data_IF_987606179865
#
_entry.id   IF_987606179865
#
_cell.length_a   1.000
_cell.length_b   1.000
_cell.length_c   1.000
_cell.angle_alpha   90.00
_cell.angle_beta   90.00
_cell.angle_gamma   90.00
#
_symmetry.space_group_name_H-M   'P 1'
#
loop_
_entity.id
_entity.type
_entity.pdbx_description
1 polymer ?
#
# COMPACT_ATOMS: atom_id res chain seq x y z
N UNK A 1 51.61 28.97 -30.03
CA UNK A 1 51.93 27.82 -29.82
C UNK A 1 51.83 26.94 -27.95
N UNK A 2 51.00 28.81 -27.43
CA UNK A 2 51.08 28.03 -25.90
C UNK A 2 49.33 28.62 -25.36
N UNK A 3 48.14 28.11 -26.31
CA UNK A 3 47.01 28.34 -25.91
C UNK A 3 46.14 27.21 -25.82
N UNK A 4 46.71 26.28 -26.64
CA UNK A 4 45.90 25.45 -26.42
C UNK A 4 46.25 24.14 -25.14
N UNK A 5 47.24 24.04 -24.76
CA UNK A 5 47.63 23.38 -23.54
C UNK A 5 46.41 23.56 -22.15
N UNK A 6 46.63 24.79 -22.33
CA UNK A 6 45.30 25.47 -20.91
C UNK A 6 44.14 24.91 -21.28
N UNK A 7 43.44 25.06 -22.17
CA UNK A 7 42.02 24.71 -23.00
C UNK A 7 41.87 23.02 -22.92
N UNK A 8 43.10 22.11 -23.11
CA UNK A 8 43.35 21.13 -22.72
C UNK A 8 43.37 20.80 -21.53
N UNK A 9 43.87 21.09 -20.55
CA UNK A 9 43.88 21.19 -19.18
C UNK A 9 42.66 21.16 -18.10
N UNK A 10 42.09 22.10 -18.92
CA UNK A 10 40.84 23.01 -18.23
C UNK A 10 39.56 22.10 -18.72
N UNK A 11 39.22 21.08 -19.91
CA UNK A 11 38.45 20.15 -20.48
C UNK A 11 38.84 18.87 -19.74
N UNK A 12 39.67 18.35 -19.38
CA UNK A 12 40.65 17.33 -18.87
C UNK A 12 39.69 17.35 -17.42
N UNK A 13 40.04 18.34 -16.32
CA UNK A 13 39.41 18.98 -15.07
C UNK A 13 38.21 18.75 -14.61
N UNK A 14 37.41 19.34 -16.27
CA UNK A 14 36.51 19.56 -16.17
C UNK A 14 35.45 17.67 -16.28
N UNK A 15 35.88 17.26 -17.25
CA UNK A 15 35.49 15.77 -17.24
C UNK A 15 35.65 15.00 -16.05
N UNK A 16 36.76 15.25 -15.53
CA UNK A 16 37.15 14.43 -13.81
C UNK A 16 36.60 14.67 -12.81
N UNK A 17 35.24 15.87 -12.87
CA UNK A 17 34.74 16.32 -11.60
C UNK A 17 33.26 15.36 -12.42
N UNK A 18 32.81 14.72 -12.89
CA UNK A 18 31.74 14.23 -13.34
C UNK A 18 31.51 13.13 -12.89
N UNK A 19 30.45 13.45 -11.81
CA UNK A 19 29.89 12.09 -11.20
C UNK A 19 29.95 11.26 -11.83
N UNK A 20 30.28 10.12 -12.05
CA UNK A 20 29.87 8.54 -12.82
C UNK A 20 28.61 8.23 -12.40
N UNK A 21 27.89 8.05 -13.79
CA UNK A 21 26.77 6.77 -13.23
C UNK A 21 27.00 5.70 -12.37
N UNK A 22 26.38 5.69 -10.93
CA UNK A 22 27.00 4.13 -10.30
C UNK A 22 26.89 3.22 -11.51
N UNK A 23 27.26 2.19 -11.32
CA UNK A 23 27.32 0.88 -12.31
C UNK A 23 27.15 -0.75 -11.80
N UNK A 24 26.52 -1.78 -12.26
CA UNK A 24 26.41 -2.83 -11.77
C UNK A 24 25.97 -2.97 -10.37
N UNK A 25 26.30 -3.07 -8.77
CA UNK A 25 25.71 -3.40 -7.94
C UNK A 25 25.53 -2.37 -7.23
N UNK A 26 26.76 -1.38 -7.20
CA UNK A 26 26.28 0.42 -6.81
C UNK A 26 25.33 0.70 -7.08
N UNK A 27 24.50 0.36 -7.96
CA UNK A 27 23.28 0.94 -8.79
C UNK A 27 22.05 0.41 -7.83
N UNK A 28 22.53 -1.14 -7.34
CA UNK A 28 21.02 -1.38 -6.34
C UNK A 28 21.61 -0.72 -5.38
N UNK A 29 22.60 -0.47 -4.24
CA UNK A 29 23.00 0.46 -3.18
C UNK A 29 22.23 1.69 -3.03
N UNK A 30 22.27 2.53 -4.52
CA UNK A 30 21.80 3.89 -4.76
C UNK A 30 20.54 3.95 -4.99
N UNK A 31 20.16 2.59 -5.39
CA UNK A 31 18.14 3.20 -5.61
C UNK A 31 17.78 2.35 -4.39
N UNK A 32 18.46 1.62 -3.67
CA UNK A 32 17.89 1.46 -2.32
C UNK A 32 18.13 2.63 -1.15
N UNK A 33 19.34 3.39 -1.45
CA UNK A 33 19.17 4.90 -0.87
C UNK A 33 18.38 5.86 -1.17
N UNK A 34 17.78 5.73 -2.38
CA UNK A 34 16.94 6.38 -3.00
C UNK A 34 15.56 6.28 -2.57
N UNK A 35 15.39 4.76 -2.33
CA UNK A 35 13.72 4.53 -1.93
C UNK A 35 13.68 5.06 -0.61
N UNK A 36 14.81 4.85 0.21
CA UNK A 36 15.30 5.16 1.61
C UNK A 36 14.98 6.72 2.07
N UNK A 37 15.39 6.86 1.02
CA UNK A 37 15.38 8.77 0.97
C UNK A 37 13.92 9.14 0.80
N UNK A 38 13.20 8.57 -0.08
CA UNK A 38 11.61 9.05 -0.37
C UNK A 38 10.48 8.13 0.74
N UNK A 39 11.19 7.60 1.46
CA UNK A 39 10.75 6.68 2.35
C UNK A 39 10.41 7.73 3.87
N UNK A 40 11.77 8.06 4.05
CA UNK A 40 12.10 9.01 4.91
C UNK A 40 11.03 10.36 5.11
N UNK A 41 11.67 10.59 3.95
CA UNK A 41 10.08 11.90 3.41
C UNK A 41 8.93 12.01 3.45
N UNK A 42 8.28 10.53 3.00
CA UNK A 42 6.49 10.41 3.45
C UNK A 42 6.62 10.37 4.72
N UNK A 43 7.50 9.29 5.77
CA UNK A 43 7.54 9.17 6.85
C UNK A 43 7.73 10.47 8.01
N UNK A 44 8.13 11.39 7.40
CA UNK A 44 8.64 13.00 8.01
C UNK A 44 7.00 13.57 7.78
N UNK A 45 6.53 13.70 6.41
CA UNK A 45 5.26 13.90 6.01
C UNK A 45 4.25 13.67 7.02
N UNK A 46 4.28 12.40 7.56
CA UNK A 46 3.25 11.67 8.05
C UNK A 46 3.18 11.82 10.00
N UNK A 47 3.80 12.17 10.33
CA UNK A 47 4.64 12.88 11.52
C UNK A 47 3.87 14.00 11.77
N UNK A 48 3.46 15.21 10.74
CA UNK A 48 3.46 16.42 11.06
C UNK A 48 1.91 16.00 11.01
N UNK A 49 1.08 15.11 10.23
CA UNK A 49 -0.49 14.64 9.73
C UNK A 49 -0.76 13.76 10.98
N UNK A 50 -1.03 14.43 12.16
CA UNK A 50 -2.21 13.90 13.37
C UNK A 50 -3.30 13.53 13.49
N UNK A 51 -3.89 14.41 12.79
CA UNK A 51 -5.47 14.49 12.58
C UNK A 51 -5.90 13.60 11.65
N UNK A 52 -5.25 13.34 10.86
CA UNK A 52 -5.33 12.48 9.61
C UNK A 52 -5.38 11.12 10.23
N UNK A 53 -4.78 10.08 10.89
CA UNK A 53 -4.60 9.36 11.30
C UNK A 53 -6.02 8.91 12.20
N UNK A 54 -6.06 9.74 13.18
CA UNK A 54 -7.48 9.90 13.77
C UNK A 54 -8.73 10.34 12.97
N UNK A 55 -9.00 10.31 12.24
CA UNK A 55 -10.10 11.04 11.54
C UNK A 55 -10.59 9.60 10.26
N UNK A 56 -9.12 9.07 10.03
CA UNK A 56 -9.63 7.73 9.02
C UNK A 56 -9.41 6.65 10.26
N UNK A 57 -9.33 6.56 11.23
CA UNK A 57 -9.97 5.45 12.35
C UNK A 57 -11.49 5.60 11.97
N UNK A 58 -12.20 6.54 11.90
CA UNK A 58 -13.49 6.80 12.31
C UNK A 58 -14.47 5.79 11.31
N UNK A 59 -13.91 5.54 10.40
CA UNK A 59 -14.26 4.77 9.40
C UNK A 59 -14.76 3.16 9.74
N UNK A 60 -13.15 2.76 9.74
CA UNK A 60 -12.86 1.42 10.66
C UNK A 60 -13.81 0.52 11.27
N UNK A 61 -13.70 2.00 12.75
CA UNK A 61 -14.24 2.00 14.02
C UNK A 61 -15.68 1.94 13.47
N UNK A 62 -16.63 2.93 12.69
CA UNK A 62 -17.57 2.17 12.99
C UNK A 62 -18.01 0.85 12.12
N UNK A 63 -16.92 0.11 11.26
CA UNK A 63 -17.60 -0.70 10.40
C UNK A 63 -17.15 -1.61 11.68
N UNK A 64 -16.46 -1.91 12.86
CA UNK A 64 -16.54 -2.98 13.87
C UNK A 64 -17.47 -2.97 15.07
N UNK A 65 -17.66 -1.47 15.57
CA UNK A 65 -18.89 -0.74 16.50
C UNK A 65 -19.88 -1.67 16.11
N UNK A 66 -20.19 -1.03 14.24
CA UNK A 66 -21.53 -1.15 14.18
C UNK A 66 -21.94 -2.32 13.72
N UNK A 67 -21.28 -2.91 12.56
CA UNK A 67 -21.59 -4.12 11.96
C UNK A 67 -21.23 -4.99 12.90
N UNK A 68 -19.81 -5.23 13.74
CA UNK A 68 -19.17 -6.54 14.62
C UNK A 68 -20.24 -6.92 15.73
N UNK A 69 -20.50 -5.67 16.11
CA UNK A 69 -21.67 -5.69 17.67
C UNK A 69 -22.85 -5.94 17.17
N UNK A 70 -23.49 -5.72 15.62
CA UNK A 70 -25.01 -5.65 15.36
C UNK A 70 -24.79 -7.08 14.76
N UNK A 71 -23.86 -7.73 14.02
CA UNK A 71 -24.34 -9.05 13.59
C UNK A 71 -24.05 -10.50 14.58
N UNK A 72 -22.88 -10.23 15.45
CA UNK A 72 -22.48 -10.19 16.50
C UNK A 72 -23.74 -10.71 17.38
N UNK A 73 -24.75 -9.81 17.76
CA UNK A 73 -25.81 -10.15 18.63
C UNK A 73 -26.95 -11.05 17.69
N UNK A 74 -27.35 -10.45 16.24
CA UNK A 74 -28.22 -11.60 15.49
C UNK A 74 -27.68 -12.59 15.06
N UNK A 75 -26.46 -13.57 15.47
CA UNK A 75 -25.93 -14.72 15.06
C UNK A 75 -26.22 -15.20 13.41
N UNK A 76 -25.99 -13.97 13.12
CA UNK A 76 -26.65 -14.19 11.34
C UNK A 76 -26.16 -15.13 10.72
N UNK A 77 -24.35 -15.55 10.82
CA UNK A 77 -22.93 -14.93 10.22
C UNK A 77 -22.40 -16.49 10.90
N UNK A 78 -22.55 -17.72 10.62
CA UNK A 78 -22.00 -19.25 10.95
C UNK A 78 -20.22 -18.96 10.84
N UNK A 79 -19.75 -18.26 11.91
CA UNK A 79 -18.35 -17.96 11.97
C UNK A 79 -17.53 -19.30 12.43
N UNK A 80 -18.34 -20.22 12.82
CA UNK A 80 -17.89 -21.51 13.66
C UNK A 80 -17.54 -21.32 15.11
N UNK A 81 -16.56 -21.34 15.62
CA UNK A 81 -16.09 -21.10 17.10
C UNK A 81 -15.97 -19.86 17.15
N UNK A 82 -15.35 -18.97 16.45
CA UNK A 82 -15.04 -17.75 16.89
C UNK A 82 -16.26 -16.64 16.39
N UNK A 83 -15.86 -15.48 17.10
CA UNK A 83 -17.08 -14.30 17.45
C UNK A 83 -16.74 -13.39 15.58
N UNK A 84 -18.03 -12.84 15.56
CA UNK A 84 -17.64 -12.60 14.53
C UNK A 84 -17.14 -11.13 14.41
N UNK A 85 -16.85 -10.70 15.21
CA UNK A 85 -16.01 -9.23 15.54
C UNK A 85 -14.82 -9.85 15.47
N UNK A 86 -14.40 -11.02 15.97
CA UNK A 86 -12.64 -11.80 15.40
C UNK A 86 -12.63 -11.90 14.38
N UNK A 87 -13.48 -12.33 13.67
CA UNK A 87 -13.11 -12.44 12.08
C UNK A 87 -13.44 -11.49 11.27
N UNK A 88 -14.15 -10.46 11.88
CA UNK A 88 -14.29 -9.20 10.72
C UNK A 88 -13.00 -8.36 10.92
N UNK A 89 -12.37 -7.63 12.17
CA UNK A 89 -11.18 -7.35 12.48
C UNK A 89 -10.17 -7.40 11.91
N UNK A 90 -9.61 -8.56 11.09
CA UNK A 90 -8.82 -8.44 9.82
C UNK A 90 -8.89 -8.42 8.59
N UNK A 91 -10.42 -8.41 7.99
CA UNK A 91 -11.13 -7.58 7.34
C UNK A 91 -11.02 -6.51 7.17
N UNK A 92 -11.41 -5.72 7.90
CA UNK A 92 -11.60 -4.17 8.55
C UNK A 92 -10.12 -3.71 8.13
N UNK A 93 -8.83 -4.24 8.77
CA UNK A 93 -8.13 -4.01 8.47
C UNK A 93 -7.57 -4.11 7.01
N UNK A 94 -7.22 -5.20 6.70
CA UNK A 94 -7.53 -5.05 5.48
C UNK A 94 -7.97 -4.10 4.54
N UNK A 95 -9.69 -3.98 4.64
CA UNK A 95 -10.51 -3.27 4.00
C UNK A 95 -9.31 -1.28 4.03
N UNK A 96 -9.13 -1.03 5.40
CA UNK A 96 -8.36 0.28 6.07
C UNK A 96 -7.33 0.63 5.02
N UNK A 97 -6.23 -0.59 4.42
CA UNK A 97 -4.87 -0.34 3.74
C UNK A 97 -5.55 0.00 2.47
N UNK A 98 -6.55 -1.03 2.24
CA UNK A 98 -7.04 -0.75 0.27
C UNK A 98 -7.26 0.81 0.34
N UNK A 99 -8.39 0.88 0.98
CA UNK A 99 -8.92 2.56 1.31
C UNK A 99 -8.05 3.72 1.23
N UNK A 100 -6.58 3.51 2.20
CA UNK A 100 -5.59 4.32 2.09
C UNK A 100 -4.86 4.57 0.95
N UNK A 101 -4.62 3.70 0.55
CA UNK A 101 -3.55 3.29 -1.04
C UNK A 101 -4.23 3.35 -2.32
N UNK A 102 -5.69 3.73 -2.29
CA UNK A 102 -6.47 4.52 -3.29
C UNK A 102 -5.71 5.96 -3.86
N UNK A 103 -5.83 6.71 -2.33
CA UNK A 103 -5.31 8.49 -2.29
C UNK A 103 -4.26 8.36 -2.68
N UNK A 104 -3.16 7.56 -3.03
CA UNK A 104 -1.79 7.62 -3.11
C UNK A 104 -1.99 7.95 -4.73
N UNK A 105 -2.47 7.33 -5.86
CA UNK A 105 -2.73 7.54 -7.17
C UNK A 105 -2.95 9.59 -7.47
N UNK A 106 -4.09 9.44 -6.79
CA UNK A 106 -4.40 11.32 -6.49
C UNK A 106 -3.68 11.89 -6.31
N UNK A 107 -2.54 11.58 -5.24
CA UNK A 107 -1.30 12.58 -4.61
C UNK A 107 -0.65 12.40 -6.01
N UNK A 108 -0.27 11.44 -6.55
CA UNK A 108 0.35 11.70 -7.75
C UNK A 108 0.13 12.68 -8.96
N UNK A 109 -1.44 12.75 -9.14
CA UNK A 109 -1.82 13.87 -9.82
C UNK A 109 -1.66 14.94 -9.56
N UNK A 110 -1.96 15.27 -8.08
CA UNK A 110 -1.53 16.42 -7.99
C UNK A 110 0.17 16.93 -7.34
N UNK A 111 0.74 15.65 -7.37
CA UNK A 111 2.69 16.20 -7.56
C UNK A 111 2.60 16.64 -8.72
N UNK A 112 1.98 16.02 -9.78
CA UNK A 112 2.22 16.58 -11.66
C UNK A 112 1.81 17.50 -11.41
N UNK A 113 0.12 18.43 -11.30
CA UNK A 113 -0.12 19.29 -11.34
C UNK A 113 0.63 20.24 -10.84
N UNK A 114 1.43 20.29 -9.42
CA UNK A 114 2.13 21.30 -8.95
C UNK A 114 3.86 21.37 -9.17
N UNK A 115 3.91 20.33 -10.43
CA UNK A 115 4.86 20.70 -10.98
C UNK A 115 6.02 19.68 -10.52
N UNK A 116 5.76 19.17 -9.36
CA UNK A 116 6.83 18.56 -8.06
C UNK A 116 7.33 17.00 -8.67
N UNK A 117 6.40 16.44 -9.41
CA UNK A 117 6.39 14.92 -10.26
C UNK A 117 7.62 15.68 -11.20
N UNK A 118 7.71 16.68 -12.55
CA UNK A 118 8.62 17.24 -13.30
C UNK A 118 10.05 17.04 -12.47
N UNK A 119 9.80 18.10 -11.31
CA UNK A 119 11.04 18.04 -10.81
C UNK A 119 11.82 16.69 -10.29
N UNK A 120 10.97 15.97 -9.58
CA UNK A 120 11.46 14.71 -9.47
C UNK A 120 12.01 13.69 -10.29
N UNK A 121 11.58 13.49 -11.80
CA UNK A 121 11.88 12.96 -12.77
C UNK A 121 12.85 13.75 -13.52
N UNK A 122 13.49 15.03 -13.09
CA UNK A 122 14.74 15.50 -13.89
C UNK A 122 15.79 15.09 -13.13
N UNK A 123 15.75 14.49 -11.43
CA UNK A 123 16.98 13.71 -10.72
C UNK A 123 17.19 12.50 -11.38
N UNK A 124 18.31 11.97 -10.73
CA UNK A 124 18.82 10.97 -11.63
C UNK A 124 18.08 9.94 -10.78
N UNK A 125 17.07 9.98 -9.70
CA UNK A 125 16.11 8.59 -9.40
C UNK A 125 15.62 8.30 -10.15
N UNK A 126 15.41 6.72 -10.30
CA UNK A 126 15.02 5.95 -10.99
C UNK A 126 12.96 6.11 -10.93
N UNK A 127 11.97 6.30 -11.58
CA UNK A 127 10.45 6.43 -11.20
C UNK A 127 10.39 5.05 -10.50
N UNK A 128 10.54 4.06 -10.58
CA UNK A 128 10.40 2.86 -9.22
C UNK A 128 11.32 3.78 -8.04
N UNK A 129 11.87 4.20 -7.68
CA UNK A 129 12.14 4.98 -6.11
C UNK A 129 10.98 5.91 -5.91
N UNK A 130 10.49 6.42 -6.89
CA UNK A 130 9.52 7.43 -6.14
C UNK A 130 7.94 6.84 -6.63
N UNK A 131 7.85 5.55 -6.56
CA UNK A 131 6.64 4.74 -6.84
C UNK A 131 7.01 3.87 -5.32
N UNK A 132 8.02 3.31 -5.19
CA UNK A 132 8.54 2.17 -4.07
C UNK A 132 8.47 3.01 -2.87
N UNK A 133 8.59 4.57 -2.66
CA UNK A 133 8.53 5.37 -1.83
C UNK A 133 7.57 6.01 -0.81
N UNK A 134 6.22 5.87 -2.23
CA UNK A 134 4.99 6.29 -2.21
C UNK A 134 4.16 4.99 -1.78
N UNK A 135 4.21 3.53 -2.08
CA UNK A 135 4.20 2.63 -1.64
C UNK A 135 4.51 1.76 0.28
N UNK A 136 5.46 2.42 -0.03
CA UNK A 136 6.19 1.87 1.14
C UNK A 136 5.34 2.88 2.12
N UNK A 137 5.34 4.40 2.33
CA UNK A 137 4.44 4.95 3.10
C UNK A 137 2.93 4.76 2.97
N UNK A 138 2.26 4.33 2.16
CA UNK A 138 1.19 3.58 2.21
C UNK A 138 0.84 2.41 3.23
N UNK A 139 1.67 1.63 2.59
CA UNK A 139 1.91 0.68 3.94
C UNK A 139 1.91 0.88 5.24
N UNK A 140 3.07 2.31 5.35
CA UNK A 140 3.13 2.65 7.24
C UNK A 140 1.92 3.09 7.79
N UNK A 141 1.20 4.22 6.60
CA UNK A 141 -0.17 4.60 6.80
C UNK A 141 -1.01 3.43 7.49
N UNK A 142 -0.96 2.59 6.99
CA UNK A 142 -1.99 1.03 6.66
C UNK A 142 -1.45 0.26 8.21
N UNK A 143 -0.22 0.46 8.22
CA UNK A 143 0.08 -0.23 9.64
C UNK A 143 -0.67 0.81 11.55
N UNK A 144 -0.46 2.04 11.01
CA UNK A 144 -1.41 2.95 12.01
C UNK A 144 -2.67 2.69 11.70
N UNK A 145 -3.64 2.09 11.18
CA UNK A 145 -4.78 1.35 10.97
C UNK A 145 -4.91 -0.13 11.86
N UNK A 146 -3.63 -1.12 11.73
CA UNK A 146 -3.20 -1.93 12.27
C UNK A 146 -3.60 -1.76 13.76
N UNK A 147 -2.52 -0.95 14.13
CA UNK A 147 -2.75 -0.39 15.14
C UNK A 147 -4.20 -0.09 16.02
N UNK A 148 -4.67 1.13 15.75
CA UNK A 148 -5.67 1.64 15.88
C UNK A 148 -6.99 0.52 15.82
N UNK A 149 -7.10 -0.04 15.11
CA UNK A 149 -8.12 -1.02 15.19
C UNK A 149 -7.66 -2.61 16.10
N UNK A 150 -7.04 -3.05 16.43
CA UNK A 150 -6.65 -3.95 17.07
C UNK A 150 -6.71 -3.28 18.85
N UNK A 151 -6.35 -1.85 18.77
CA UNK A 151 -6.69 -1.43 20.16
C UNK A 151 -8.28 -1.31 20.68
N UNK A 152 -8.71 -1.32 19.41
CA UNK A 152 -10.44 -1.43 19.87
C UNK A 152 -11.29 -2.58 19.82
N UNK A 153 -10.61 -3.59 18.98
CA UNK A 153 -10.62 -4.81 19.45
C UNK A 153 -10.25 -5.54 20.46
N UNK A 154 -9.31 -5.08 21.28
CA UNK A 154 -9.12 -5.63 22.84
C UNK A 154 -10.30 -4.45 23.39
N UNK A 155 -9.86 -3.71 23.46
CA UNK A 155 -11.15 -3.00 24.19
C UNK A 155 -12.50 -3.10 24.30
N UNK A 156 -12.90 -3.70 23.21
CA UNK A 156 -14.37 -4.94 23.24
C UNK A 156 -13.98 -6.33 23.41
N UNK A 157 -12.96 -6.86 24.09
CA UNK A 157 -12.74 -7.99 24.42
C UNK A 157 -13.16 -8.88 23.02
N UNK A 158 -12.30 -8.74 22.18
CA UNK A 158 -12.28 -10.15 21.11
C UNK A 158 -11.60 -10.40 21.07
N UNK A 159 -11.44 -11.67 20.69
CA UNK A 159 -10.93 -12.93 21.24
C UNK A 159 -9.56 -12.95 19.75
N UNK A 160 -8.73 -12.12 19.94
CA UNK A 160 -7.45 -11.87 18.83
C UNK A 160 -6.24 -11.93 19.89
N UNK A 161 -5.07 -12.81 18.95
CA UNK A 161 -3.81 -12.58 19.03
C UNK A 161 -2.94 -12.04 20.07
N UNK A 162 -2.60 -11.87 21.29
CA UNK A 162 -1.24 -11.24 21.98
C UNK A 162 -0.14 -11.22 21.65
N UNK A 163 0.36 -12.38 20.89
CA UNK A 163 1.65 -12.62 20.68
C UNK A 163 2.04 -11.19 19.52
N UNK A 164 3.38 -11.05 20.21
CA UNK A 164 3.87 -9.83 19.50
C UNK A 164 4.02 -9.80 18.23
N UNK A 165 5.04 -11.13 17.84
CA UNK A 165 5.70 -11.54 16.65
C UNK A 165 4.29 -11.51 15.58
N UNK A 166 3.37 -12.12 15.73
CA UNK A 166 1.97 -12.42 14.90
C UNK A 166 1.66 -10.94 14.68
N UNK A 167 1.90 -9.94 15.31
CA UNK A 167 1.19 -8.74 15.52
C UNK A 167 2.00 -7.96 14.00
N UNK A 168 3.46 -8.18 14.52
CA UNK A 168 4.32 -7.43 13.61
C UNK A 168 4.30 -8.13 12.07
N UNK A 169 4.15 -9.64 12.57
CA UNK A 169 4.14 -10.75 11.07
C UNK A 169 2.56 -9.83 10.41
N UNK A 170 1.53 -9.05 10.95
CA UNK A 170 0.40 -8.65 10.58
C UNK A 170 0.33 -7.34 9.87
N UNK A 171 1.09 -6.47 10.66
CA UNK A 171 1.76 -5.45 10.24
C UNK A 171 2.59 -5.56 8.77
N UNK A 172 3.64 -6.19 8.95
CA UNK A 172 4.43 -6.46 7.65
C UNK A 172 3.17 -6.86 6.11
N UNK A 173 2.30 -7.72 6.60
CA UNK A 173 1.33 -8.62 5.55
C UNK A 173 0.57 -6.97 4.95
N UNK A 174 -0.10 -6.48 5.64
CA UNK A 174 -0.53 -4.65 5.71
C UNK A 174 0.19 -3.98 4.97
N UNK A 175 1.64 -3.74 4.75
CA UNK A 175 2.15 -3.35 4.48
C UNK A 175 2.41 -3.61 2.99
N UNK A 176 2.61 -5.10 2.56
CA UNK A 176 2.41 -5.56 0.95
C UNK A 176 1.04 -5.34 0.34
N UNK A 177 0.06 -5.68 1.36
CA UNK A 177 -0.81 -5.33 0.90
C UNK A 177 -1.62 -3.66 0.39
N UNK A 178 -0.94 -3.02 1.01
CA UNK A 178 -1.12 -1.23 0.71
C UNK A 178 -0.11 -1.05 -0.35
N UNK A 179 0.59 -1.07 -0.55
CA UNK A 179 1.92 -1.52 -1.58
C UNK A 179 1.22 -1.44 -2.76
N UNK A 180 0.93 -2.62 -3.28
CA UNK A 180 0.30 -3.22 -4.38
C UNK A 180 -1.14 -2.72 -4.54
N UNK A 181 -1.94 -1.81 -3.71
CA UNK A 181 -2.92 -0.86 -4.01
C UNK A 181 -2.47 0.15 -4.61
N UNK A 182 -1.39 0.86 -3.39
CA UNK A 182 -0.99 1.86 -4.51
C UNK A 182 0.32 1.90 -5.15
N UNK A 183 0.51 0.92 -5.85
CA UNK A 183 0.59 0.86 -6.99
C UNK A 183 -0.18 0.57 -8.10
N UNK A 184 -1.50 0.07 -7.48
CA UNK A 184 -2.74 0.00 -8.57
C UNK A 184 -3.25 1.50 -9.00
N UNK A 185 -3.31 2.22 -7.99
CA UNK A 185 -3.61 3.66 -7.77
C UNK A 185 -2.98 4.07 -8.69
N UNK A 186 -1.81 4.25 -8.43
CA UNK A 186 -0.84 5.00 -9.34
C UNK A 186 -0.81 4.93 -10.71
N UNK A 187 -0.30 3.11 -11.21
CA UNK A 187 -1.00 2.76 -12.26
C UNK A 187 -2.19 3.67 -13.20
N UNK A 188 -3.14 3.48 -12.23
CA UNK A 188 -4.60 3.86 -12.89
C UNK A 188 -4.41 5.57 -13.13
N UNK A 189 -3.69 6.71 -11.67
CA UNK A 189 -3.18 7.61 -12.23
C UNK A 189 -2.52 8.31 -13.71
N UNK A 190 -1.68 7.29 -13.85
CA UNK A 190 -1.18 7.23 -15.46
C UNK A 190 -2.00 7.37 -16.36
N UNK A 191 -3.17 6.35 -16.44
CA UNK A 191 -4.03 5.99 -17.39
C UNK A 191 -5.17 7.62 -17.36
N UNK A 192 -5.35 7.68 -16.40
CA UNK A 192 -6.75 8.89 -16.23
C UNK A 192 -6.05 10.32 -16.78
N UNK A 193 -5.22 10.78 -15.85
CA UNK A 193 -4.39 11.84 -16.07
C UNK A 193 -5.53 13.13 -15.44
N UNK A 194 -6.49 12.90 -14.79
CA UNK A 194 -7.79 13.99 -14.04
C UNK A 194 -7.67 13.10 -12.65
N UNK A 195 -7.66 14.50 -11.58
CA UNK A 195 -8.10 14.04 -10.20
C UNK A 195 -9.40 13.76 -10.39
N UNK A 196 -10.74 14.51 -10.58
CA UNK A 196 -12.14 14.11 -10.62
C UNK A 196 -12.42 12.97 -11.10
N UNK A 197 -11.92 11.91 -12.20
CA UNK A 197 -11.94 11.01 -12.78
C UNK A 197 -10.94 10.03 -11.89
N UNK A 198 -10.04 10.24 -11.16
CA UNK A 198 -9.41 9.06 -10.85
C UNK A 198 -9.94 8.93 -9.56
N UNK A 199 -10.60 9.76 -8.73
CA UNK A 199 -11.46 9.54 -7.54
C UNK A 199 -12.97 9.02 -7.83
N UNK A 200 -13.44 8.93 -9.15
CA UNK A 200 -14.84 7.93 -9.17
C UNK A 200 -14.38 7.15 -9.62
N UNK A 201 -13.34 6.76 -10.65
CA UNK A 201 -12.59 5.28 -10.82
C UNK A 201 -12.25 4.88 -9.77
N UNK A 202 -11.52 5.22 -8.70
CA UNK A 202 -11.04 4.51 -7.38
C UNK A 202 -12.05 4.10 -6.92
N UNK A 203 -13.11 5.02 -6.53
CA UNK A 203 -14.39 4.49 -5.50
C UNK A 203 -15.22 3.27 -6.49
N UNK A 204 -15.02 3.60 -7.42
CA UNK A 204 -15.93 2.76 -8.33
C UNK A 204 -15.04 0.67 -8.35
N UNK A 205 -14.09 0.65 -8.20
CA UNK A 205 -13.13 -0.49 -8.45
C UNK A 205 -12.58 -0.83 -7.07
N UNK A 206 -13.17 -0.17 -6.19
CA UNK A 206 -12.24 -0.39 -4.49
C UNK A 206 -13.98 -0.86 -3.74
N UNK A 207 -14.89 -0.52 -4.38
CA UNK A 207 -16.15 -0.84 -3.32
C UNK A 207 -16.37 -2.21 -3.72
N UNK A 208 -16.96 -2.60 -5.34
CA UNK A 208 -16.55 -4.00 -5.69
C UNK A 208 -15.39 -4.98 -5.24
N UNK A 209 -14.74 -4.26 -5.07
CA UNK A 209 -13.05 -5.12 -4.53
C UNK A 209 -13.14 -5.59 -3.45
N UNK A 210 -13.70 -5.04 -2.89
CA UNK A 210 -14.16 -4.59 -0.77
C UNK A 210 -15.23 -6.02 -0.83
N UNK A 211 -16.36 -5.90 -1.51
CA UNK A 211 -17.62 -6.92 -1.35
C UNK A 211 -17.88 -7.84 -2.38
N UNK A 212 -16.25 -8.19 -2.84
CA UNK A 212 -15.70 -9.54 -3.40
C UNK A 212 -15.04 -10.07 -3.26
N UNK A 213 -14.33 -9.69 -2.20
CA UNK A 213 -13.84 -10.24 -0.87
C UNK A 213 -13.95 -10.88 0.01
N UNK A 214 -13.32 -11.93 0.89
CA UNK A 214 -13.76 -12.63 2.23
C UNK A 214 -13.66 -11.77 3.41
N UNK A 215 -13.67 -10.44 3.58
CA UNK A 215 -13.46 -9.55 4.40
C UNK A 215 -14.68 -9.87 5.49
N UNK A 216 -15.74 -9.55 4.70
CA UNK A 216 -17.04 -9.21 5.59
C UNK A 216 -18.02 -11.30 5.63
N UNK A 217 -17.36 -11.92 4.49
CA UNK A 217 -18.41 -13.05 4.84
C UNK A 217 -17.22 -14.51 4.61
N UNK A 218 -17.93 -15.24 5.75
CA UNK A 218 -17.23 -16.55 4.78
C UNK A 218 -17.12 -17.08 3.81
N UNK A 219 -16.08 -17.99 3.38
CA UNK A 219 -16.13 -17.82 1.35
C UNK A 219 -17.54 -19.22 1.69
N UNK A 220 -17.50 -20.02 2.67
CA UNK A 220 -18.53 -21.05 2.41
C UNK A 220 -20.19 -20.27 2.16
N UNK A 221 -20.07 -19.19 2.80
CA UNK A 221 -21.56 -18.07 2.33
C UNK A 221 -21.59 -17.61 1.35
N UNK A 222 -20.88 -17.39 0.47
CA UNK A 222 -20.83 -17.04 -1.07
C UNK A 222 -21.70 -17.98 -2.00
N UNK A 223 -22.28 -17.07 -2.68
CA UNK A 223 -22.85 -17.73 -4.20
C UNK A 223 -21.26 -17.96 -5.20
N UNK A 224 -21.83 -19.06 -6.10
CA UNK A 224 -20.37 -19.08 -6.94
C UNK A 224 -19.59 -18.46 -7.64
N UNK A 225 -20.62 -17.50 -8.12
CA UNK A 225 -19.94 -15.97 -8.50
C UNK A 225 -18.75 -15.27 -8.21
N UNK A 226 -19.35 -15.12 -6.78
CA UNK A 226 -18.51 -14.24 -5.46
C UNK A 226 -17.32 -15.11 -5.51
N UNK A 227 -17.74 -16.45 -5.24
CA UNK A 227 -16.46 -17.37 -5.00
C UNK A 227 -15.36 -17.45 -5.80
N UNK A 228 -15.86 -17.34 -7.07
CA UNK A 228 -14.92 -17.00 -8.12
C UNK A 228 -13.55 -15.69 -8.05
N UNK A 229 -14.85 -14.59 -8.23
CA UNK A 229 -14.13 -13.41 -7.73
C UNK A 229 -13.10 -13.01 -6.76
N UNK A 230 -13.81 -13.87 -5.67
CA UNK A 230 -12.89 -13.51 -3.96
C UNK A 230 -11.31 -14.43 -4.27
N UNK A 231 -11.09 -15.39 -5.27
CA UNK A 231 -10.42 -16.27 -5.14
C UNK A 231 -9.11 -15.42 -6.31
N UNK A 232 -9.27 -14.34 -7.32
CA UNK A 232 -8.99 -13.84 -8.12
C UNK A 232 -8.42 -12.25 -7.22
N UNK A 233 -8.81 -11.92 -6.50
CA UNK A 233 -9.27 -10.96 -5.51
C UNK A 233 -7.87 -10.71 -4.27
N UNK A 234 -6.79 -9.80 -4.76
CA UNK A 234 -5.54 -9.60 -4.02
C UNK A 234 -6.20 -9.29 -2.65
N UNK A 235 -7.05 -8.35 -2.27
CA UNK A 235 -7.77 -8.44 -1.02
C UNK A 235 -7.89 -9.60 -0.18
N UNK A 236 -8.66 -10.94 -0.98
CA UNK A 236 -8.60 -11.87 -0.34
C UNK A 236 -7.63 -13.04 0.80
N UNK A 237 -6.38 -12.71 -0.35
CA UNK A 237 -5.07 -12.84 0.04
C UNK A 237 -4.75 -12.44 1.54
N UNK A 238 -4.81 -11.10 1.06
CA UNK A 238 -4.66 -10.06 2.19
C UNK A 238 -5.23 -10.18 3.93
N UNK A 239 -6.63 -10.66 3.57
CA UNK A 239 -7.64 -10.94 4.67
C UNK A 239 -7.51 -12.43 5.40
N UNK A 240 -7.20 -13.80 4.16
CA UNK A 240 -6.79 -14.98 4.59
C UNK A 240 -5.26 -14.59 5.77
N UNK A 241 -4.19 -14.41 5.07
CA UNK A 241 -2.79 -14.15 5.74
C UNK A 241 -2.91 -13.31 6.84
N UNK A 242 -4.06 -11.91 7.42
CA UNK A 242 -4.25 -11.44 8.65
C UNK A 242 -5.04 -12.48 9.23
N UNK A 243 -6.16 -13.56 8.88
CA UNK A 243 -6.91 -14.41 9.98
C UNK A 243 -6.00 -15.39 10.48
N UNK A 244 -5.00 -15.92 9.62
CA UNK A 244 -4.29 -16.80 10.07
C UNK A 244 -3.51 -16.44 11.29
N UNK A 245 -3.00 -15.26 10.77
CA UNK A 245 -1.56 -14.45 12.24
C UNK A 245 -2.75 -13.84 12.84
N UNK A 246 -3.77 -13.49 12.97
CA UNK A 246 -4.68 -12.76 14.45
C UNK A 246 -5.56 -13.86 14.99
N UNK A 247 -5.76 -14.61 14.19
CA UNK A 247 -7.38 -15.51 14.58
C UNK A 247 -6.56 -17.16 14.80
N UNK A 248 -5.58 -17.30 14.21
CA UNK A 248 -5.00 -18.61 14.40
C UNK A 248 -5.95 -19.74 13.39
N UNK A 249 -6.27 -18.87 12.13
CA UNK A 249 -6.80 -20.37 10.80
C UNK A 249 -5.22 -20.46 10.36
N UNK A 250 -5.86 -21.79 9.04
CA UNK A 250 -5.39 -22.39 8.42
C UNK A 250 -4.11 -21.36 8.08
N UNK A 251 -3.13 -21.15 7.66
CA UNK A 251 -1.90 -20.80 6.81
C UNK A 251 -2.20 -21.22 5.55
N UNK A 252 -1.90 -20.31 4.83
CA UNK A 252 -1.35 -20.78 3.27
C UNK A 252 -0.34 -20.42 2.67
N UNK A 253 0.53 -20.35 2.40
CA UNK A 253 1.84 -19.67 2.10
C UNK A 253 1.79 -19.10 0.55
N UNK A 254 0.36 -20.12 -0.64
CA UNK A 254 0.37 -18.64 -1.31
C UNK A 254 -0.35 -17.40 -0.99
N UNK A 255 -0.75 -17.42 -0.01
CA UNK A 255 -1.60 -15.61 -0.02
C UNK A 255 0.12 -14.91 0.35
N UNK A 256 1.17 -15.31 0.89
CA UNK A 256 2.26 -14.15 1.28
C UNK A 256 2.80 -14.08 -0.05
N UNK A 257 3.44 -15.75 -1.14
CA UNK A 257 3.41 -15.79 -2.41
C UNK A 257 3.16 -14.48 -3.36
N UNK A 258 1.58 -14.14 -3.19
CA UNK A 258 0.73 -13.54 -3.91
C UNK A 258 1.26 -12.09 -3.60
N UNK A 259 1.04 -11.47 -1.92
CA UNK A 259 1.34 -10.53 -1.57
C UNK A 259 3.06 -9.99 -1.84
N UNK A 260 3.76 -10.83 -1.86
CA UNK A 260 4.93 -10.39 -2.59
C UNK A 260 5.17 -10.33 -3.56
N UNK A 261 4.69 -10.78 -4.39
CA UNK A 261 5.08 -10.81 -6.29
C UNK A 261 3.69 -9.18 -6.82
N UNK A 262 3.07 -9.33 -5.78
CA UNK A 262 1.82 -8.15 -6.21
C UNK A 262 2.37 -6.94 -6.37
N UNK A 263 3.03 -6.46 -5.23
CA UNK A 263 3.97 -5.13 -5.06
C UNK A 263 4.74 -4.98 -6.05
N UNK A 264 5.44 -6.12 -6.41
CA UNK A 264 7.03 -6.10 -7.59
C UNK A 264 5.85 -5.98 -8.70
N UNK A 265 5.65 -6.90 -9.25
CA UNK A 265 4.62 -6.47 -10.56
C UNK A 265 3.99 -5.28 -10.36
N UNK A 266 3.34 -4.77 -9.44
CA UNK A 266 2.63 -3.01 -9.74
C UNK A 266 3.62 -1.95 -9.28
N UNK A 267 4.80 -1.75 -9.23
CA UNK A 267 5.92 -1.32 -8.91
C UNK A 267 6.25 -1.21 -10.47
N UNK A 268 6.69 -2.24 -10.73
CA UNK A 268 7.32 -2.54 -12.38
C UNK A 268 6.19 -1.34 -13.22
N UNK A 269 4.66 -2.06 -13.09
CA UNK A 269 3.90 -1.26 -14.00
C UNK A 269 3.54 0.34 -13.73
N UNK A 270 3.66 0.56 -12.39
CA UNK A 270 3.32 2.34 -11.94
C UNK A 270 4.50 2.53 -12.78
N UNK A 271 5.69 2.13 -12.70
CA UNK A 271 7.44 2.94 -12.76
C UNK A 271 7.17 3.50 -14.35
N UNK A 272 6.37 2.13 -15.54
CA UNK A 272 6.31 2.48 -16.39
C UNK A 272 5.50 3.33 -17.04
N UNK A 273 4.34 3.42 -16.32
CA UNK A 273 3.10 4.58 -16.72
C UNK A 273 3.62 5.49 -16.50
N UNK A 274 4.23 6.23 -15.22
CA UNK A 274 4.63 7.46 -14.77
C UNK A 274 5.56 7.99 -15.72
N UNK A 275 6.48 7.45 -15.83
CA UNK A 275 7.17 8.35 -17.19
C UNK A 275 6.17 8.91 -18.65
N UNK A 276 5.30 7.88 -18.67
CA UNK A 276 4.29 9.06 -19.74
C UNK A 276 3.26 10.09 -19.08
N UNK A 277 3.43 10.24 -17.97
CA UNK A 277 3.10 11.34 -17.29
C UNK A 277 3.99 12.54 -17.29
N UNK A 278 4.90 12.41 -18.04
CA UNK A 278 6.12 13.63 -17.52
C UNK A 278 6.47 13.88 -18.94
N UNK A 279 6.37 13.04 -20.48
CA UNK A 279 6.22 12.93 -21.74
C UNK A 279 5.15 13.56 -21.88
#
# INVERSE_FOLDING_TARGET
MSVDVTAQHTAKAKAASLISAPRGWERVGATSSRVAAFAIVELQKLKHDRSELVTRMVQPALWLLIFGTTFSHLHVIKTGSVSYLAFLAPGIIAQSALFISIFYGIQIIWDRDAGILAKLMATPAPASALVTGKSFAAGVRSVAQVVGVLALAYVMDVGLTINPLRIIAAMGVVMLGAAFFACLSMTLAGLVRSRDRLMGIGQAITMPLFFASNALYPVDAMPTWLHVLSKVNPLSYEVDALRALLIGTPFNPVDIVVLVIAPVVGIATASTLLRRLVA
#
